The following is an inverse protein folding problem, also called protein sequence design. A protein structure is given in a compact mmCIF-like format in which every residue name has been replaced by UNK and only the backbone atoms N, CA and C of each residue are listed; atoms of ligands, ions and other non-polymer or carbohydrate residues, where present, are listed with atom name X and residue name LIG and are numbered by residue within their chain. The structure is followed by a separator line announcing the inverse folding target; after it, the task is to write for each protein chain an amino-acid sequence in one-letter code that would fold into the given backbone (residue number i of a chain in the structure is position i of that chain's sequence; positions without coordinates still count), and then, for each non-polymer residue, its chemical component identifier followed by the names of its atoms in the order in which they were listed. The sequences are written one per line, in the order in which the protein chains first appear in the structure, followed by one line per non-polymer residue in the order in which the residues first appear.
data_IF_355877542681
#
_entry.id   IF_355877542681
#
_cell.length_a   1.000
_cell.length_b   1.000
_cell.length_c   1.000
_cell.angle_alpha   90.00
_cell.angle_beta   90.00
_cell.angle_gamma   90.00
#
_symmetry.space_group_name_H-M   'P 1'
#
loop_
_entity.id
_entity.type
_entity.pdbx_description
1 polymer ?
#
# COMPACT_ATOMS: atom_id res chain seq x y z
N UNK A 1 -3.91 45.38 14.13
CA UNK A 1 -5.41 44.43 14.21
C UNK A 1 -5.52 42.69 13.49
N UNK A 2 -5.50 41.84 14.62
CA UNK A 2 -5.68 40.26 14.17
C UNK A 2 -6.99 40.52 13.49
N UNK A 3 -7.41 39.14 12.21
CA UNK A 3 -8.38 38.73 11.67
C UNK A 3 -9.28 37.97 13.05
N UNK A 4 -10.43 38.26 13.39
CA UNK A 4 -10.80 37.52 14.54
C UNK A 4 -11.29 36.19 13.92
N UNK A 5 -11.05 34.54 14.58
CA UNK A 5 -11.40 33.44 14.22
C UNK A 5 -12.97 33.60 13.20
N UNK A 6 -14.18 34.00 14.04
CA UNK A 6 -14.88 34.01 13.26
C UNK A 6 -15.28 34.72 11.78
N UNK A 7 -13.87 35.20 11.25
CA UNK A 7 -13.75 35.53 9.91
C UNK A 7 -13.20 34.87 8.74
N UNK A 8 -12.42 33.58 9.73
CA UNK A 8 -11.98 32.21 9.07
C UNK A 8 -13.67 31.32 8.60
N UNK A 9 -14.17 31.47 9.43
CA UNK A 9 -15.68 30.26 9.37
C UNK A 9 -16.55 30.64 8.58
N UNK A 10 -16.57 32.17 7.95
CA UNK A 10 -17.51 32.48 7.14
C UNK A 10 -17.04 32.46 5.65
N UNK A 11 -15.90 32.10 5.73
CA UNK A 11 -15.38 32.09 4.20
C UNK A 11 -15.68 30.72 3.22
N UNK A 12 -16.63 30.62 2.23
CA UNK A 12 -17.56 29.35 1.73
C UNK A 12 -16.44 28.51 1.09
N UNK A 13 -16.45 27.45 1.26
CA UNK A 13 -15.92 26.17 0.88
C UNK A 13 -15.73 26.88 -0.87
N UNK A 14 -14.32 26.89 -1.60
CA UNK A 14 -14.64 27.07 -3.16
C UNK A 14 -15.23 26.27 -3.66
N UNK A 15 -15.94 26.49 -4.60
CA UNK A 15 -16.86 26.03 -5.79
C UNK A 15 -16.78 25.44 -6.72
N UNK A 16 -15.40 25.64 -7.35
CA UNK A 16 -14.48 25.17 -8.02
C UNK A 16 -13.49 23.74 -7.25
N UNK A 17 -13.88 22.95 -7.48
CA UNK A 17 -13.00 21.38 -7.64
C UNK A 17 -11.63 21.79 -8.41
N UNK A 18 -10.74 21.40 -7.58
CA UNK A 18 -9.36 21.57 -8.04
C UNK A 18 -9.34 20.99 -9.57
N UNK A 19 -9.41 21.30 -10.74
CA UNK A 19 -9.03 21.19 -11.78
C UNK A 19 -7.75 20.42 -11.79
N UNK A 20 -7.65 19.40 -11.54
CA UNK A 20 -6.09 18.49 -11.00
C UNK A 20 -6.57 17.56 -12.71
N UNK A 21 -6.34 18.06 -13.61
CA UNK A 21 -5.78 17.96 -14.99
C UNK A 21 -5.24 16.41 -14.39
N UNK A 22 -6.13 15.35 -14.55
CA UNK A 22 -5.51 14.18 -14.63
C UNK A 22 -4.74 13.47 -15.21
N UNK A 23 -3.15 14.14 -15.23
CA UNK A 23 -1.82 13.81 -16.24
C UNK A 23 -1.88 12.13 -15.85
N UNK A 24 -2.59 11.30 -16.19
CA UNK A 24 -2.82 9.78 -16.04
C UNK A 24 -1.94 9.97 -17.51
N UNK A 25 -0.64 10.28 -17.52
CA UNK A 25 0.09 9.56 -18.26
C UNK A 25 0.35 7.92 -17.34
N UNK A 26 0.20 7.45 -19.39
CA UNK A 26 0.10 5.84 -18.99
C UNK A 26 1.76 5.96 -18.80
N UNK A 27 2.36 6.30 -17.36
CA UNK A 27 3.55 5.91 -17.55
C UNK A 27 3.51 4.21 -17.17
N UNK A 28 4.01 3.22 -18.45
CA UNK A 28 4.72 1.91 -17.99
C UNK A 28 5.32 1.95 -16.55
N UNK A 29 4.13 1.52 -15.33
CA UNK A 29 5.03 0.46 -14.36
C UNK A 29 5.28 -0.70 -15.02
N UNK A 30 6.51 -0.84 -15.18
CA UNK A 30 7.36 -1.90 -15.38
C UNK A 30 7.62 -2.62 -14.19
N UNK A 31 6.35 -3.85 -13.92
CA UNK A 31 6.36 -4.40 -12.37
C UNK A 31 7.25 -5.55 -13.22
N UNK A 32 8.27 -5.65 -12.46
CA UNK A 32 9.08 -7.35 -12.68
C UNK A 32 8.84 -7.92 -11.62
N UNK A 33 8.74 -9.10 -11.24
CA UNK A 33 8.30 -10.09 -10.09
C UNK A 33 9.50 -10.51 -9.31
N UNK A 34 9.46 -10.39 -8.13
CA UNK A 34 9.98 -10.26 -7.43
C UNK A 34 10.84 -11.40 -7.12
N UNK A 35 12.32 -11.39 -6.89
CA UNK A 35 12.81 -12.83 -6.86
C UNK A 35 12.90 -13.32 -5.32
N UNK A 36 12.81 -14.81 -5.54
CA UNK A 36 12.58 -15.83 -4.32
C UNK A 36 13.11 -15.51 -2.95
N UNK A 37 14.36 -15.20 -3.15
CA UNK A 37 15.27 -14.82 -1.96
C UNK A 37 14.91 -13.71 -1.02
N UNK A 38 14.30 -12.37 -2.08
CA UNK A 38 13.48 -11.14 -1.58
C UNK A 38 12.70 -11.35 -1.00
N UNK A 39 11.73 -12.33 -1.37
CA UNK A 39 10.44 -13.22 -0.46
C UNK A 39 10.63 -13.39 0.56
N UNK A 40 11.60 -14.26 0.61
CA UNK A 40 12.06 -15.04 1.63
C UNK A 40 12.91 -14.07 2.58
N UNK A 41 13.32 -12.80 2.54
CA UNK A 41 13.68 -12.13 3.43
C UNK A 41 12.83 -11.29 4.03
N UNK A 42 11.93 -10.69 3.14
CA UNK A 42 10.97 -10.13 3.52
C UNK A 42 10.13 -11.04 4.34
N UNK A 43 9.60 -12.48 4.55
CA UNK A 43 8.57 -12.94 4.83
C UNK A 43 9.74 -12.95 6.58
N UNK A 44 11.17 -13.23 6.70
CA UNK A 44 11.91 -13.05 7.71
C UNK A 44 11.51 -11.93 8.26
N UNK A 45 11.83 -11.02 7.65
CA UNK A 45 11.75 -9.51 8.43
C UNK A 45 10.01 -9.05 8.44
N UNK A 46 8.57 -9.80 8.56
CA UNK A 46 7.94 -9.48 8.85
C UNK A 46 8.21 -9.96 10.25
N UNK A 47 7.57 -8.93 11.14
CA UNK A 47 7.11 -9.10 12.63
C UNK A 47 6.22 -9.67 12.62
N UNK A 48 5.79 -10.70 13.61
CA UNK A 48 4.86 -11.44 13.82
C UNK A 48 3.76 -10.84 14.79
N UNK A 49 4.08 -9.42 14.58
CA UNK A 49 3.14 -8.75 15.67
C UNK A 49 2.67 -7.25 15.39
N UNK A 50 3.09 -6.84 13.64
CA UNK A 50 2.79 -5.62 13.61
C UNK A 50 1.36 -5.38 12.44
N UNK A 51 0.76 -7.09 11.79
CA UNK A 51 -0.25 -7.10 11.39
C UNK A 51 -1.66 -6.85 12.56
N UNK A 52 -2.03 -6.30 13.01
CA UNK A 52 -2.44 -5.79 14.10
C UNK A 52 -4.30 -4.95 13.31
N UNK A 53 -4.25 -5.43 12.26
CA UNK A 53 -5.61 -5.23 11.49
C UNK A 53 -6.62 -5.92 11.91
N UNK A 54 -7.89 -5.91 11.98
CA UNK A 54 -8.94 -6.88 12.20
C UNK A 54 -8.73 -8.04 11.56
N UNK A 55 -8.71 -8.17 10.28
CA UNK A 55 -8.16 -9.49 9.41
C UNK A 55 -7.02 -10.16 10.18
N UNK A 56 -5.82 -9.92 10.87
CA UNK A 56 -5.15 -10.50 11.57
C UNK A 56 -4.63 -11.80 9.91
N UNK A 57 -5.10 -11.81 9.11
CA UNK A 57 -4.88 -12.92 8.30
C UNK A 57 -3.60 -13.46 7.87
N UNK A 58 -2.23 -12.36 7.45
CA UNK A 58 -1.27 -12.31 7.79
C UNK A 58 -0.84 -13.01 8.52
N UNK A 59 -0.71 -13.06 10.24
CA UNK A 59 0.08 -14.02 11.31
C UNK A 59 -0.37 -15.21 10.85
N UNK A 60 -1.36 -15.57 10.96
CA UNK A 60 -1.72 -17.50 11.01
C UNK A 60 -1.50 -18.20 9.59
N UNK A 61 -1.42 -17.35 8.63
CA UNK A 61 -1.30 -17.60 7.12
C UNK A 61 0.47 -17.76 6.81
N UNK A 62 1.22 -16.97 7.87
CA UNK A 62 2.62 -16.63 7.47
C UNK A 62 3.25 -17.79 8.16
N UNK A 63 2.39 -18.44 9.10
CA UNK A 63 2.80 -19.78 10.13
C UNK A 63 3.64 -21.15 9.83
N UNK A 64 3.01 -21.25 8.72
CA UNK A 64 2.95 -22.58 7.64
C UNK A 64 4.78 -22.33 6.85
N UNK A 65 5.15 -23.50 6.26
CA UNK A 65 6.50 -23.50 6.12
C UNK A 65 6.67 -22.54 5.20
N UNK A 66 8.20 -21.39 5.64
CA UNK A 66 8.34 -20.42 4.88
C UNK A 66 8.72 -20.57 3.34
N UNK A 67 9.28 -21.59 3.28
CA UNK A 67 9.24 -22.15 1.48
C UNK A 67 8.29 -22.57 0.89
N UNK A 68 7.63 -23.16 1.20
CA UNK A 68 6.09 -23.05 0.56
C UNK A 68 5.63 -22.32 0.27
N UNK A 69 5.60 -20.93 1.57
CA UNK A 69 4.60 -19.73 1.53
C UNK A 69 5.51 -18.84 0.33
N UNK A 70 6.93 -18.85 0.36
CA UNK A 70 7.79 -18.17 -0.95
C UNK A 70 7.22 -18.63 -2.22
N UNK A 71 7.33 -19.83 -1.99
CA UNK A 71 7.22 -20.16 -3.80
C UNK A 71 5.63 -20.19 -3.98
N UNK A 72 4.53 -20.21 -3.34
CA UNK A 72 3.18 -19.80 -3.84
C UNK A 72 3.29 -18.28 -4.13
N UNK A 73 4.05 -17.34 -3.15
CA UNK A 73 4.38 -15.68 -3.23
C UNK A 73 4.95 -15.61 -5.11
N UNK A 74 6.25 -16.08 -4.99
CA UNK A 74 6.61 -16.05 -6.34
C UNK A 74 5.97 -16.45 -7.40
N UNK A 75 5.18 -17.62 -7.61
CA UNK A 75 4.09 -18.06 -8.89
C UNK A 75 2.97 -17.13 -8.78
N UNK A 76 2.77 -16.50 -7.66
CA UNK A 76 1.30 -15.01 -7.29
C UNK A 76 2.00 -14.00 -8.39
N UNK A 77 3.23 -13.73 -8.02
CA UNK A 77 3.40 -12.54 -8.08
C UNK A 77 4.03 -12.58 -9.80
N UNK A 78 4.70 -13.59 -10.59
CA UNK A 78 4.92 -13.95 -12.18
C UNK A 78 3.89 -14.21 -12.79
N UNK A 79 2.42 -14.05 -12.15
CA UNK A 79 1.22 -13.63 -13.00
C UNK A 79 0.75 -12.39 -13.22
N UNK A 80 1.56 -11.53 -12.32
CA UNK A 80 0.98 -10.11 -12.44
C UNK A 80 1.52 -9.15 -13.25
N UNK A 81 1.28 -8.61 -14.41
CA UNK A 81 1.79 -8.07 -16.03
C UNK A 81 1.18 -6.87 -16.21
#
# INVERSE_FOLDING_TARGET
MGRTLGEVLSRPAPLDPPNIESVHKDIPIVVTPPKIEEIRLAIGQIKIGMAAGPDNIRSEALKSDKELTAKMLHILFGEIK
#
